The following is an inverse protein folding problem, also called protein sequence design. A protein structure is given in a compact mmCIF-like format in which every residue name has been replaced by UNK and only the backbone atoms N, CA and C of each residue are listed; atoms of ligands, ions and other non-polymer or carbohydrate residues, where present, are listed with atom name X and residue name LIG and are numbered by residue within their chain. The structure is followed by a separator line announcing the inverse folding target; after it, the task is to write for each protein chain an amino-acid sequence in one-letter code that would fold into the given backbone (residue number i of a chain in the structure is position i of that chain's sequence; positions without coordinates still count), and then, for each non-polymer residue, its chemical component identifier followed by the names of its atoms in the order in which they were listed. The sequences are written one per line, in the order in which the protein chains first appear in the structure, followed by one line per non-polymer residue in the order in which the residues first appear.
data_IF_737143674746
#
_entry.id   IF_737143674746
#
_cell.length_a   1.000
_cell.length_b   1.000
_cell.length_c   1.000
_cell.angle_alpha   90.00
_cell.angle_beta   90.00
_cell.angle_gamma   90.00
#
_symmetry.space_group_name_H-M   'P 1'
#
loop_
_entity.id
_entity.type
_entity.pdbx_description
1 polymer ?
#
# COMPACT_ATOMS: atom_id res chain seq x y z
N UNK A 1 12.99 -13.90 1.62
CA UNK A 1 12.38 -13.99 0.89
C UNK A 1 13.32 -14.01 -0.52
N UNK A 2 11.97 -14.18 -1.85
CA UNK A 2 12.62 -14.52 -3.36
C UNK A 2 12.40 -12.89 -3.76
N UNK A 3 13.40 -12.09 -3.35
CA UNK A 3 13.27 -10.38 -4.11
C UNK A 3 12.73 -9.83 -5.33
N UNK A 4 13.45 -11.19 -6.11
CA UNK A 4 13.75 -11.31 -7.54
C UNK A 4 11.66 -11.20 -7.98
N UNK A 5 11.07 -12.11 -7.28
CA UNK A 5 9.56 -11.99 -8.05
C UNK A 5 8.74 -10.82 -7.90
N UNK A 6 9.36 -10.00 -7.17
CA UNK A 6 8.96 -8.33 -7.03
C UNK A 6 9.36 -7.49 -8.10
N UNK A 7 11.08 -7.51 -8.26
CA UNK A 7 11.95 -6.22 -9.21
C UNK A 7 12.48 -7.20 -10.49
N UNK A 8 12.38 -8.38 -11.24
CA UNK A 8 12.80 -8.77 -12.08
C UNK A 8 12.42 -8.62 -12.99
N UNK A 9 10.49 -8.20 -12.68
CA UNK A 9 9.82 -7.63 -13.76
C UNK A 9 8.31 -7.25 -12.88
N UNK A 10 8.25 -6.33 -13.52
CA UNK A 10 6.63 -5.80 -12.47
C UNK A 10 5.72 -7.03 -12.37
N UNK A 11 5.41 -7.10 -10.90
CA UNK A 11 4.12 -7.93 -10.77
C UNK A 11 2.62 -7.28 -11.31
N UNK A 12 2.14 -8.16 -11.86
CA UNK A 12 0.21 -7.46 -12.28
C UNK A 12 -0.28 -8.70 -11.07
N UNK A 13 -1.19 -8.38 -10.67
CA UNK A 13 -1.72 -9.20 -9.89
C UNK A 13 -3.34 -8.95 -9.63
N UNK A 14 -4.10 -10.06 -9.55
CA UNK A 14 -5.54 -9.96 -9.97
C UNK A 14 -6.27 -10.55 -8.73
N UNK A 15 -7.15 -9.73 -8.54
CA UNK A 15 -8.39 -10.77 -7.85
C UNK A 15 -9.85 -10.77 -8.63
N UNK A 16 -10.81 -11.20 -7.67
CA UNK A 16 -12.16 -11.28 -8.73
C UNK A 16 -12.76 -10.10 -9.51
N UNK A 17 -12.31 -8.86 -8.27
CA UNK A 17 -12.94 -7.23 -9.09
C UNK A 17 -12.24 -6.25 -8.93
N UNK A 18 -10.47 -6.54 -8.88
CA UNK A 18 -9.78 -5.88 -8.92
C UNK A 18 -8.53 -6.19 -9.74
N UNK A 19 -7.64 -5.54 -10.43
CA UNK A 19 -5.88 -5.61 -11.06
C UNK A 19 -5.26 -4.51 -10.16
N UNK A 20 -4.31 -5.01 -9.86
CA UNK A 20 -2.76 -4.57 -9.70
C UNK A 20 -1.94 -4.27 -11.25
N UNK A 21 -1.53 -3.32 -11.42
CA UNK A 21 -0.42 -2.80 -12.23
C UNK A 21 0.29 -1.88 -11.94
N UNK A 22 1.05 -1.72 -12.96
CA UNK A 22 1.95 -0.20 -12.76
C UNK A 22 0.79 0.84 -13.38
N UNK A 23 1.31 2.19 -12.27
CA UNK A 23 0.12 2.94 -12.72
C UNK A 23 1.36 4.17 -14.55
N UNK A 24 0.47 3.91 -15.29
CA UNK A 24 1.33 4.89 -15.93
C UNK A 24 1.02 6.34 -16.52
N UNK A 25 1.21 7.01 -17.46
CA UNK A 25 0.95 8.51 -17.08
C UNK A 25 -0.44 8.23 -18.31
N UNK A 26 -0.73 7.53 -18.78
CA UNK A 26 -2.32 7.99 -19.74
C UNK A 26 -3.56 7.41 -17.92
N UNK A 27 -2.55 7.25 -16.78
CA UNK A 27 -3.74 7.16 -15.52
C UNK A 27 -3.38 8.91 -14.72
N UNK A 28 -3.22 9.92 -15.25
CA UNK A 28 -2.92 10.83 -14.94
C UNK A 28 -3.85 11.95 -13.90
N UNK A 29 -4.83 11.24 -14.81
CA UNK A 29 -5.74 12.43 -13.90
C UNK A 29 -6.77 11.58 -13.13
N UNK A 30 -7.04 9.92 -13.11
CA UNK A 30 -7.16 9.70 -11.81
C UNK A 30 -6.47 10.01 -10.37
N UNK A 31 -4.99 9.33 -11.35
CA UNK A 31 -4.27 9.71 -10.12
C UNK A 31 -3.77 11.17 -9.83
N UNK A 32 -3.91 12.37 -10.44
CA UNK A 32 -4.26 13.32 -9.73
C UNK A 32 -5.48 13.63 -8.98
N UNK A 33 -6.74 12.90 -9.51
CA UNK A 33 -7.55 13.42 -8.23
C UNK A 33 -7.53 12.46 -6.88
N UNK A 34 -7.07 11.48 -6.97
CA UNK A 34 -6.68 11.03 -5.33
C UNK A 34 -5.65 12.16 -4.83
N UNK A 35 -4.69 12.68 -5.56
CA UNK A 35 -3.40 13.29 -4.88
C UNK A 35 -4.26 14.86 -4.52
N UNK A 36 -5.00 15.16 -5.09
CA UNK A 36 -5.40 16.63 -5.07
C UNK A 36 -6.79 16.75 -3.43
N UNK A 37 -6.77 15.76 -3.35
CA UNK A 37 -8.23 15.13 -1.94
C UNK A 37 -7.38 15.17 -0.64
N UNK A 38 -7.31 16.11 0.52
CA UNK A 38 -6.65 16.29 1.61
C UNK A 38 -6.98 15.23 2.33
N UNK A 39 -8.53 14.32 1.98
CA UNK A 39 -8.80 13.58 3.17
C UNK A 39 -8.18 12.64 3.62
N UNK A 40 -8.16 12.06 1.85
CA UNK A 40 -7.43 10.54 1.22
C UNK A 40 -5.80 10.72 2.14
N UNK A 41 -5.39 11.76 2.12
CA UNK A 41 -4.09 11.82 2.80
C UNK A 41 -3.76 11.92 4.59
N UNK A 42 -5.03 12.44 5.16
CA UNK A 42 -5.15 12.69 6.44
C UNK A 42 -4.71 11.87 7.64
N UNK A 43 -4.35 10.71 7.45
CA UNK A 43 -3.60 9.88 8.07
C UNK A 43 -2.46 8.85 7.48
N UNK A 44 -2.04 9.67 6.61
CA UNK A 44 -0.54 9.37 6.37
C UNK A 44 0.85 10.02 5.87
N UNK A 45 1.56 9.90 6.02
CA UNK A 45 2.65 10.98 5.95
C UNK A 45 3.29 11.50 4.57
N UNK A 46 1.90 11.22 3.97
CA UNK A 46 2.11 12.50 2.35
C UNK A 46 1.20 13.42 2.43
N UNK A 47 2.03 13.90 1.65
CA UNK A 47 1.26 15.79 1.34
C UNK A 47 0.38 15.66 -0.05
N UNK A 48 -0.50 16.11 0.10
CA UNK A 48 -1.50 16.17 -1.26
C UNK A 48 -0.83 16.94 -1.92
N UNK A 49 -1.21 16.87 -3.04
CA UNK A 49 -1.10 17.81 -4.57
C UNK A 49 -1.59 18.19 -5.11
N UNK A 50 -1.45 19.17 -5.44
CA UNK A 50 -2.55 20.24 -6.10
C UNK A 50 -1.89 20.59 -7.58
N UNK A 51 -1.35 20.22 -7.71
CA UNK A 51 -0.38 20.82 -8.95
C UNK A 51 -0.53 19.27 -10.01
N UNK A 52 -1.52 19.20 -11.10
CA UNK A 52 -1.25 18.21 -11.91
C UNK A 52 0.51 18.04 -12.67
N UNK A 53 1.53 18.86 -13.02
CA UNK A 53 2.62 18.42 -13.05
C UNK A 53 3.21 17.67 -12.28
N UNK A 54 2.73 17.84 -11.16
CA UNK A 54 3.69 17.63 -9.59
C UNK A 54 3.37 16.26 -9.19
N UNK A 55 2.08 15.91 -9.94
CA UNK A 55 1.48 14.69 -9.82
C UNK A 55 2.23 13.54 -11.32
N UNK A 56 2.47 14.34 -11.67
CA UNK A 56 2.84 13.56 -13.51
C UNK A 56 4.46 12.66 -12.97
N UNK A 57 5.15 14.04 -12.15
CA UNK A 57 6.28 14.30 -11.52
C UNK A 57 6.48 12.69 -10.66
N UNK A 58 5.24 12.40 -10.30
CA UNK A 58 5.69 10.86 -9.29
C UNK A 58 5.65 9.92 -10.11
N UNK A 59 5.02 9.63 -11.15
CA UNK A 59 4.76 8.33 -11.60
C UNK A 59 6.75 7.97 -11.88
N UNK A 60 7.56 9.10 -12.28
CA UNK A 60 8.83 8.92 -12.70
C UNK A 60 9.93 8.69 -11.37
N UNK A 61 9.04 9.07 -10.22
CA UNK A 61 9.28 8.50 -8.93
C UNK A 61 9.06 7.64 -8.23
N UNK A 62 8.27 6.85 -8.97
CA UNK A 62 7.64 5.10 -8.37
C UNK A 62 8.78 4.38 -9.31
N UNK A 63 8.67 4.68 -10.38
CA UNK A 63 9.91 4.07 -11.37
C UNK A 63 11.46 4.02 -11.15
N UNK A 64 11.92 5.01 -10.77
CA UNK A 64 13.35 5.01 -9.77
C UNK A 64 12.98 4.13 -8.48
N UNK A 65 11.94 4.39 -7.69
CA UNK A 65 12.35 3.61 -6.14
C UNK A 65 11.73 1.84 -6.92
N UNK A 66 11.42 2.09 -7.67
CA UNK A 66 11.23 0.76 -8.24
C UNK A 66 12.25 -0.27 -8.82
N UNK A 67 13.19 0.64 -9.63
CA UNK A 67 14.63 0.47 -9.93
C UNK A 67 15.34 0.27 -8.89
N UNK A 68 15.46 0.87 -7.94
CA UNK A 68 16.27 1.01 -6.97
C UNK A 68 16.23 0.09 -5.68
N UNK A 69 14.64 -1.16 -6.21
CA UNK A 69 14.49 -2.38 -5.65
C UNK A 69 13.75 -1.92 -3.68
N UNK A 70 13.58 -0.45 -3.53
CA UNK A 70 13.48 0.17 -2.46
C UNK A 70 12.13 0.37 -2.01
N UNK A 71 11.48 0.03 -3.17
CA UNK A 71 9.72 0.29 -3.05
C UNK A 71 8.63 -0.19 -4.55
N UNK A 72 7.87 -0.89 -3.87
CA UNK A 72 7.13 -1.17 -5.25
C UNK A 72 5.67 -0.32 -4.98
N UNK A 73 5.18 0.46 -6.05
CA UNK A 73 3.70 1.00 -5.75
C UNK A 73 2.63 0.10 -7.06
N UNK A 74 1.84 -0.35 -6.90
CA UNK A 74 0.72 -1.38 -7.51
C UNK A 74 -0.21 0.54 -7.60
N UNK A 75 -0.99 0.79 -9.11
CA UNK A 75 -2.12 1.20 -8.73
C UNK A 75 -3.24 0.11 -8.47
N UNK A 76 -4.69 0.34 -7.97
CA UNK A 76 -5.64 -0.47 -8.12
C UNK A 76 -6.40 -0.17 -9.21
N UNK A 77 -7.19 -1.13 -9.56
CA UNK A 77 -8.01 -0.70 -10.81
C UNK A 77 -9.29 -1.60 -10.38
N UNK A 78 -10.30 -0.68 -10.65
CA UNK A 78 -11.18 -1.76 -11.16
C UNK A 78 -11.67 -2.26 -12.31
N UNK A 79 -11.93 -3.91 -11.83
CA UNK A 79 -12.68 -4.33 -13.42
C UNK A 79 -13.45 -4.09 -13.96
N UNK A 80 -14.81 -3.42 -13.66
CA UNK A 80 -15.86 -3.17 -14.46
C UNK A 80 -15.63 -1.92 -15.61
N UNK A 81 -16.44 -1.92 -16.25
CA UNK A 81 -16.54 -1.16 -17.96
C UNK A 81 -15.31 -0.40 -18.46
N UNK A 82 -14.47 0.41 -17.21
CA UNK A 82 -13.32 1.04 -17.36
C UNK A 82 -12.52 0.85 -16.29
N UNK A 83 -11.33 0.44 -16.78
CA UNK A 83 -10.49 0.56 -15.88
C UNK A 83 -9.89 1.51 -14.98
N UNK A 84 -10.29 1.81 -14.61
CA UNK A 84 -10.54 2.92 -13.41
C UNK A 84 -9.03 3.01 -12.08
N UNK A 85 -8.32 3.82 -12.11
CA UNK A 85 -7.30 3.50 -10.95
C UNK A 85 -8.22 4.29 -9.96
N UNK A 86 -8.20 3.50 -8.90
CA UNK A 86 -9.18 3.67 -7.97
C UNK A 86 -8.12 4.02 -6.17
N UNK A 87 -6.95 3.97 -6.54
CA UNK A 87 -6.50 3.63 -5.54
C UNK A 87 -4.58 3.39 -5.87
N UNK A 88 -3.92 3.21 -4.43
CA UNK A 88 -2.49 2.73 -4.41
C UNK A 88 -2.45 1.73 -3.32
N UNK A 89 -1.48 0.92 -3.53
CA UNK A 89 -0.96 -0.29 -2.88
C UNK A 89 0.67 -0.31 -2.99
N UNK A 90 1.66 -0.28 -1.67
CA UNK A 90 2.55 -0.22 -1.87
C UNK A 90 3.43 -1.73 -0.94
N UNK A 91 4.69 -1.74 -1.24
CA UNK A 91 5.39 -2.65 -0.42
C UNK A 91 6.93 -1.79 -0.45
N UNK A 92 7.46 -1.49 0.77
CA UNK A 92 8.79 -0.53 0.99
C UNK A 92 9.30 -1.52 2.25
N UNK A 93 10.48 -0.86 2.21
CA UNK A 93 11.16 -1.48 3.56
C UNK A 93 11.61 -2.57 3.92
N UNK A 94 12.06 -3.70 2.44
CA UNK A 94 12.33 -4.86 2.42
C UNK A 94 13.73 -5.29 2.90
N UNK A 95 13.67 -5.82 4.46
CA UNK A 95 14.47 -6.13 5.12
C UNK A 95 14.82 -8.06 4.53
N UNK A 96 15.72 -8.30 3.88
CA UNK A 96 16.33 -9.76 3.72
C UNK A 96 16.70 -10.16 4.79
N UNK A 97 16.89 -9.75 6.12
CA UNK A 97 17.78 -10.93 6.86
C UNK A 97 16.66 -11.15 7.95
N UNK A 98 15.64 -10.53 7.77
CA UNK A 98 14.24 -11.11 8.77
C UNK A 98 13.51 -11.25 7.71
N UNK A 99 13.35 -11.40 6.15
CA UNK A 99 12.17 -11.37 5.56
C UNK A 99 11.49 -10.78 5.69
N UNK A 100 11.41 -9.66 6.02
CA UNK A 100 10.40 -8.35 6.57
C UNK A 100 10.19 -7.36 5.38
N UNK A 101 8.55 -7.07 5.56
CA UNK A 101 8.49 -6.33 4.17
C UNK A 101 7.74 -5.16 5.17
N UNK A 102 7.04 -3.80 4.74
CA UNK A 102 6.18 -2.87 5.11
C UNK A 102 5.09 -2.81 4.14
N UNK A 103 3.87 -2.78 4.54
CA UNK A 103 2.81 -2.29 3.04
C UNK A 103 1.87 -1.22 3.78
N UNK A 104 2.10 0.01 2.77
CA UNK A 104 0.78 0.95 3.02
C UNK A 104 0.00 0.96 1.75
N UNK A 105 -1.48 1.78 1.94
CA UNK A 105 -2.09 2.00 0.85
C UNK A 105 -3.32 3.14 1.14
N UNK A 106 -4.09 3.84 0.08
CA UNK A 106 -4.66 4.57 0.07
C UNK A 106 -5.46 4.56 -1.47
N UNK A 107 -6.86 5.31 -0.97
CA UNK A 107 -7.85 5.14 -2.10
C UNK A 107 -8.44 6.34 -2.26
N UNK A 108 -9.19 6.30 -3.33
CA UNK A 108 -9.59 8.01 -3.38
C UNK A 108 -11.09 7.88 -2.34
N UNK A 109 -11.72 8.87 -1.99
CA UNK A 109 -12.44 9.39 -1.40
C UNK A 109 -13.96 8.03 -2.02
N UNK A 110 -14.54 8.38 -3.22
CA UNK A 110 -15.44 7.87 -3.86
C UNK A 110 -15.18 6.39 -3.68
N UNK A 111 -14.71 5.40 -3.33
CA UNK A 111 -14.42 3.97 -3.81
C UNK A 111 -14.37 3.76 -1.14
N UNK A 112 -13.99 4.37 -0.40
CA UNK A 112 -14.40 4.09 0.62
C UNK A 112 -15.27 3.51 1.16
N UNK A 113 -14.91 2.19 1.98
CA UNK A 113 -16.51 1.75 2.65
C UNK A 113 -17.05 0.68 1.39
N UNK A 114 -16.36 0.30 0.82
CA UNK A 114 -17.09 -0.53 -0.71
C UNK A 114 -16.07 -1.75 -0.34
N UNK A 115 -15.20 -2.16 0.46
CA UNK A 115 -14.11 -3.21 1.01
C UNK A 115 -13.14 -3.45 0.01
N UNK A 116 -12.67 -2.86 -1.14
CA UNK A 116 -11.73 -2.67 -2.14
C UNK A 116 -10.24 -2.37 -1.51
N UNK A 117 -10.35 -2.11 -0.19
CA UNK A 117 -8.99 -1.88 0.44
C UNK A 117 -8.43 -3.22 1.27
N UNK A 118 -9.51 -3.97 1.77
CA UNK A 118 -9.60 -5.01 2.62
C UNK A 118 -9.49 -5.99 0.82
N UNK A 119 -9.51 -5.92 0.32
CA UNK A 119 -9.70 -6.85 -1.16
C UNK A 119 -8.23 -6.68 -1.49
N UNK A 120 -7.55 -5.30 -1.57
CA UNK A 120 -6.28 -5.42 -2.30
C UNK A 120 -5.35 -5.39 -1.09
N UNK A 121 -5.31 -5.57 0.06
CA UNK A 121 -4.53 -5.94 1.17
C UNK A 121 -4.45 -7.28 1.07
N UNK A 122 -5.76 -8.15 0.83
CA UNK A 122 -5.16 -9.58 1.05
C UNK A 122 -5.07 -10.24 -0.11
N UNK A 123 -4.73 -9.63 -1.35
CA UNK A 123 -3.98 -9.94 -2.68
C UNK A 123 -2.98 -9.74 -2.76
N UNK A 124 -1.88 -8.65 -2.21
CA UNK A 124 -0.65 -8.60 -1.35
C UNK A 124 0.14 -9.25 -0.51
N UNK A 125 -0.81 -9.21 0.08
CA UNK A 125 -0.40 -10.20 1.53
C UNK A 125 -0.62 -11.72 1.18
N UNK A 126 -1.31 -12.39 0.00
CA UNK A 126 -1.05 -13.95 -0.44
C UNK A 126 0.20 -13.74 -1.16
N UNK A 127 0.54 -12.80 -2.16
CA UNK A 127 1.73 -12.60 -3.16
C UNK A 127 2.52 -12.25 -2.36
N UNK A 128 2.82 -11.33 -1.18
CA UNK A 128 4.54 -11.17 -0.43
C UNK A 128 4.24 -13.34 0.72
N UNK A 129 3.64 -13.68 0.88
CA UNK A 129 3.34 -14.85 1.78
C UNK A 129 3.62 -15.67 0.52
N UNK A 130 3.14 -15.99 -0.20
CA UNK A 130 3.28 -17.64 -1.46
C UNK A 130 4.32 -17.25 -2.26
N UNK A 131 4.54 -16.24 -2.74
CA UNK A 131 5.43 -16.08 -3.95
C UNK A 131 6.62 -15.45 -3.78
N UNK A 132 6.96 -14.28 -3.01
CA UNK A 132 8.11 -13.81 -2.50
C UNK A 132 8.17 -14.42 -1.25
N UNK A 133 7.44 -15.16 -0.65
CA UNK A 133 7.99 -15.89 0.78
C UNK A 133 8.78 -14.99 1.76
N UNK A 134 7.84 -14.03 2.12
CA UNK A 134 8.40 -13.40 3.33
C UNK A 134 7.97 -13.47 4.41
N UNK A 135 8.72 -13.89 5.79
CA UNK A 135 8.08 -14.13 6.83
C UNK A 135 6.83 -13.37 7.77
N UNK A 136 7.42 -11.55 7.36
CA UNK A 136 6.58 -10.74 8.14
C UNK A 136 6.25 -9.42 7.50
N UNK A 137 5.10 -8.97 7.37
CA UNK A 137 4.68 -8.12 6.80
C UNK A 137 3.96 -7.51 7.76
N UNK A 138 4.57 -6.23 7.60
CA UNK A 138 4.02 -4.51 8.89
C UNK A 138 3.40 -3.76 8.16
N UNK A 139 3.07 -3.48 8.76
CA UNK A 139 1.99 -2.47 8.63
C UNK A 139 2.03 -0.86 10.14
N UNK A 140 2.09 0.49 9.17
CA UNK A 140 1.90 1.48 10.27
C UNK A 140 0.92 2.00 10.62
N UNK A 141 0.14 2.66 11.66
CA UNK A 141 -1.05 3.37 11.14
C UNK A 141 -0.83 4.20 12.20
N UNK A 142 -1.68 5.31 12.05
CA UNK A 142 -2.09 6.61 13.02
C UNK A 142 -3.05 5.92 13.90
N UNK A 143 -3.15 6.60 15.08
CA UNK A 143 -4.05 6.36 16.37
C UNK A 143 -5.26 6.09 16.05
N UNK A 144 -5.68 7.58 14.99
CA UNK A 144 -7.09 7.55 14.91
C UNK A 144 -7.53 7.22 13.51
N UNK A 145 -6.91 6.52 12.78
CA UNK A 145 -7.20 5.71 11.63
C UNK A 145 -7.63 3.97 11.54
N UNK A 146 -9.15 4.48 11.99
CA UNK A 146 -10.18 2.94 12.91
C UNK A 146 -10.07 2.42 11.17
N UNK A 147 -10.64 3.47 10.47
CA UNK A 147 -11.11 2.45 8.96
C UNK A 147 -9.71 1.49 8.65
N UNK A 148 -8.58 2.29 8.51
CA UNK A 148 -7.25 0.88 8.05
C UNK A 148 -7.09 0.12 9.61
N UNK A 149 -7.20 0.46 10.55
CA UNK A 149 -6.93 -1.11 11.61
C UNK A 149 -7.78 -1.62 11.37
N UNK A 150 -9.40 -1.81 11.12
CA UNK A 150 -10.38 -2.53 10.42
C UNK A 150 -9.60 -3.45 9.31
N UNK A 151 -9.35 -2.58 8.21
CA UNK A 151 -9.00 -3.83 6.90
C UNK A 151 -7.59 -4.30 7.37
N UNK A 152 -6.50 -4.23 8.32
CA UNK A 152 -5.75 -4.65 8.77
C UNK A 152 -6.10 -5.82 9.58
N UNK A 153 -6.70 -5.90 11.00
CA UNK A 153 -7.35 -7.01 11.31
C UNK A 153 -8.38 -7.68 10.56
N UNK A 154 -8.65 -7.75 9.92
CA UNK A 154 -9.46 -8.22 8.79
C UNK A 154 -9.01 -9.34 7.80
N UNK A 155 -7.39 -8.93 7.78
CA UNK A 155 -6.74 -9.75 6.60
C UNK A 155 -5.68 -10.30 7.62
N UNK A 156 -6.58 -10.53 8.99
CA UNK A 156 -5.23 -11.36 10.07
C UNK A 156 -3.90 -10.65 10.39
N UNK A 157 -3.72 -8.97 10.45
CA UNK A 157 -2.93 -8.78 11.09
C UNK A 157 -3.28 -8.73 12.90
N UNK A 158 -2.22 -8.99 13.64
CA UNK A 158 -2.47 -8.71 15.02
C UNK A 158 -1.61 -7.02 15.06
N UNK A 159 -2.57 -6.25 15.99
CA UNK A 159 -2.03 -5.33 16.67
C UNK A 159 -0.82 -5.36 17.72
N UNK A 160 0.64 -5.15 17.56
CA UNK A 160 1.85 -5.49 18.45
C UNK A 160 1.98 -4.49 19.67
N UNK A 161 1.85 -3.23 18.87
CA UNK A 161 1.95 -2.14 19.74
C UNK A 161 1.79 -0.52 19.90
N UNK A 162 2.12 0.32 20.19
CA UNK A 162 2.11 1.76 20.07
C UNK A 162 3.13 2.61 20.22
N UNK A 163 3.96 2.93 18.96
CA UNK A 163 5.49 3.68 19.30
C UNK A 163 4.77 4.77 19.63
N UNK A 164 5.69 6.32 20.61
CA UNK A 164 5.17 7.21 20.76
C UNK A 164 6.27 7.80 20.15
N UNK A 165 5.89 9.04 19.44
CA UNK A 165 6.88 9.97 18.29
C UNK A 165 7.75 9.46 17.70
N UNK A 166 7.42 8.41 17.08
CA UNK A 166 8.35 7.23 16.67
C UNK A 166 8.51 7.58 14.94
N UNK A 167 7.92 8.48 14.33
CA UNK A 167 8.37 9.03 13.10
C UNK A 167 7.87 10.52 12.73
N UNK A 168 8.70 11.06 11.75
CA UNK A 168 8.28 12.32 11.14
C UNK A 168 7.54 12.30 9.82
N UNK A 169 6.00 12.70 10.16
CA UNK A 169 5.68 12.86 8.89
C UNK A 169 5.34 13.87 8.50
N UNK A 170 5.55 13.77 7.12
CA UNK A 170 5.22 15.35 6.37
C UNK A 170 3.79 16.28 6.46
N UNK A 171 3.29 17.37 6.29
CA UNK A 171 2.88 17.93 7.20
C UNK A 171 2.03 17.38 8.34
N UNK A 172 2.36 16.22 9.37
CA UNK A 172 1.80 16.05 10.48
C UNK A 172 2.85 16.29 11.35
N UNK A 173 4.16 16.56 11.28
CA UNK A 173 5.02 16.56 12.72
C UNK A 173 5.39 15.36 12.86
N UNK A 174 6.01 15.15 14.25
CA UNK A 174 6.08 13.96 15.00
C UNK A 174 4.87 13.18 15.11
N UNK A 175 4.84 12.06 15.36
CA UNK A 175 3.32 10.91 15.01
C UNK A 175 3.29 9.98 15.83
N UNK A 176 2.54 9.53 16.82
CA UNK A 176 2.29 8.24 17.38
C UNK A 176 2.18 6.93 15.85
N UNK A 177 2.88 6.05 16.03
CA UNK A 177 2.33 4.89 15.03
C UNK A 177 1.82 3.82 16.35
N UNK A 178 0.49 3.11 15.84
CA UNK A 178 0.77 1.65 16.23
C UNK A 178 0.82 0.59 14.64
N UNK A 179 1.71 -0.73 15.44
CA UNK A 179 2.41 -1.38 14.45
C UNK A 179 1.07 -2.43 14.63
N UNK A 180 1.03 -3.24 13.08
CA UNK A 180 0.49 -3.87 13.13
C UNK A 180 1.18 -4.67 12.13
N UNK A 181 1.46 -6.40 12.33
CA UNK A 181 2.17 -7.53 12.05
C UNK A 181 1.52 -8.48 11.40
N UNK A 182 1.70 -9.23 10.46
CA UNK A 182 1.32 -10.51 10.03
C UNK A 182 2.55 -11.40 9.88
N UNK A 183 2.60 -12.45 10.54
CA UNK A 183 3.61 -13.70 10.33
C UNK A 183 3.01 -14.84 9.49
N UNK A 184 4.01 -15.24 8.49
CA UNK A 184 4.10 -16.42 7.47
C UNK A 184 3.31 -17.73 8.36
N UNK A 185 3.94 -17.50 9.37
CA UNK A 185 2.96 -18.93 10.38
C UNK A 185 1.55 -18.66 10.76
N UNK A 186 1.16 -17.33 11.08
CA UNK A 186 -0.05 -16.86 11.29
C UNK A 186 -0.78 -17.19 10.47
N UNK A 187 -0.18 -17.03 8.97
CA UNK A 187 -0.92 -16.91 7.59
C UNK A 187 -1.73 -18.23 7.41
N UNK A 188 -0.15 -19.20 7.84
CA UNK A 188 -0.71 -20.66 7.35
C UNK A 188 -1.42 -21.41 7.60
N UNK A 189 -1.78 -20.52 9.43
CA UNK A 189 -2.77 -21.49 9.98
C UNK A 189 -4.70 -20.85 9.48
N UNK A 190 -4.78 -20.06 8.49
CA UNK A 190 -5.81 -19.27 8.42
C UNK A 190 -6.10 -20.02 7.06
N UNK A 191 -5.04 -20.58 5.72
CA UNK A 191 -5.45 -21.64 4.73
C UNK A 191 -5.66 -22.70 4.59
#
# INVERSE_FOLDING_TARGET
MIIEKVFKQFPTLHSANLQFKKIEDSHIQELFAIYDNDKVFEYCGIIPKHNLQTVQKMIGHFERDYMKKSRIKWGIFEKSQSEKLVGIIEAMDFNQKVDMVTIGYYLAEAFWGKGIASEAVAVIVKFLMEEVNVNRIQAEVMPLNEPSKKVLLKNGFLKEGLLRQASLWSGKGVVDLEIYGLLKADYDLKG
#
